data_IF_823128580945
#
_entry.id   IF_823128580945
#
_cell.length_a   1.000
_cell.length_b   1.000
_cell.length_c   1.000
_cell.angle_alpha   90.00
_cell.angle_beta   90.00
_cell.angle_gamma   90.00
#
_symmetry.space_group_name_H-M   'P 1'
#
loop_
_entity.id
_entity.type
_entity.pdbx_description
1 polymer ?
#
# COMPACT_ATOMS: atom_id res chain seq x y z
N UNK A 1 31.69 -1.09 -0.18
CA UNK A 1 30.31 -1.90 0.22
C UNK A 1 31.23 -2.88 1.58
N UNK A 2 30.54 -2.74 3.02
CA UNK A 2 31.27 -3.22 3.83
C UNK A 2 31.02 -4.69 4.33
N UNK A 3 32.41 -5.19 4.85
CA UNK A 3 32.48 -6.75 4.87
C UNK A 3 31.38 -7.35 5.65
N UNK A 4 31.21 -6.13 6.55
CA UNK A 4 30.43 -6.84 7.84
C UNK A 4 29.18 -6.57 7.34
N UNK A 5 28.55 -5.68 6.52
CA UNK A 5 26.82 -6.19 6.16
C UNK A 5 27.08 -7.13 5.20
N UNK A 6 28.19 -7.60 4.34
CA UNK A 6 27.82 -8.61 3.69
C UNK A 6 27.68 -10.01 4.21
N UNK A 7 28.55 -10.03 5.46
CA UNK A 7 28.37 -11.38 6.38
C UNK A 7 26.83 -11.62 7.08
N UNK A 8 25.74 -10.44 7.32
CA UNK A 8 24.46 -9.91 8.05
C UNK A 8 24.12 -10.63 7.29
N UNK A 9 24.01 -10.45 5.84
CA UNK A 9 23.06 -10.51 4.77
C UNK A 9 23.11 -11.94 4.54
N UNK A 10 24.59 -12.93 4.34
CA UNK A 10 24.74 -14.33 4.40
C UNK A 10 24.07 -15.02 5.46
N UNK A 11 24.20 -14.28 6.90
CA UNK A 11 23.28 -15.59 8.13
C UNK A 11 22.08 -14.91 7.72
N UNK A 12 21.28 -13.63 6.78
CA UNK A 12 19.86 -13.66 6.87
C UNK A 12 19.67 -14.89 5.79
N UNK A 13 20.52 -15.04 4.59
CA UNK A 13 19.92 -15.87 3.28
C UNK A 13 19.81 -17.15 3.99
N UNK A 14 20.53 -17.63 4.81
CA UNK A 14 20.88 -18.92 5.33
C UNK A 14 19.59 -19.38 6.40
N UNK A 15 19.24 -18.35 7.46
CA UNK A 15 17.61 -18.42 8.23
C UNK A 15 16.42 -18.94 7.01
N UNK A 16 16.81 -18.35 6.05
CA UNK A 16 15.85 -18.24 4.85
C UNK A 16 16.02 -19.37 3.77
N UNK A 17 16.96 -19.98 4.38
CA UNK A 17 17.13 -21.28 2.91
C UNK A 17 16.21 -22.00 2.70
N UNK A 18 15.43 -22.51 3.24
CA UNK A 18 14.15 -23.32 3.55
C UNK A 18 13.24 -22.36 2.95
N UNK A 19 12.96 -21.24 2.47
CA UNK A 19 11.46 -20.90 1.87
C UNK A 19 11.75 -20.82 0.42
N UNK A 20 10.54 -21.15 0.20
CA UNK A 20 10.59 -21.06 -1.72
C UNK A 20 11.27 -19.80 -1.83
N UNK A 21 10.79 -18.50 -1.31
CA UNK A 21 10.74 -17.11 -2.05
C UNK A 21 12.09 -16.63 -0.72
N UNK A 22 13.13 -15.27 -0.89
CA UNK A 22 13.49 -14.90 -0.15
C UNK A 22 13.12 -13.88 -0.05
N UNK A 23 12.44 -13.37 1.51
CA UNK A 23 12.02 -12.39 2.04
C UNK A 23 12.40 -11.07 1.27
N UNK A 24 11.79 -9.70 1.20
CA UNK A 24 12.28 -8.68 0.69
C UNK A 24 12.82 -8.25 2.07
N UNK A 25 14.16 -7.53 2.08
CA UNK A 25 14.54 -6.88 3.37
C UNK A 25 15.15 -5.87 3.48
N UNK A 26 14.77 -4.90 3.67
CA UNK A 26 14.88 -3.64 3.67
C UNK A 26 16.55 -3.14 3.65
N UNK A 27 16.79 -2.39 2.57
CA UNK A 27 18.61 -1.85 3.05
C UNK A 27 18.69 -0.92 3.92
N UNK A 28 17.61 -0.55 4.76
CA UNK A 28 17.91 0.23 6.05
C UNK A 28 17.59 -0.31 7.17
N UNK A 29 17.46 -1.87 7.17
CA UNK A 29 17.05 -2.54 8.03
C UNK A 29 18.14 -2.98 8.98
N UNK A 30 18.16 -2.71 10.22
CA UNK A 30 19.19 -2.85 11.23
C UNK A 30 19.06 -4.57 11.49
N UNK A 31 20.12 -4.91 10.62
CA UNK A 31 20.28 -6.42 10.66
C UNK A 31 20.71 -7.33 11.90
N UNK A 32 21.88 -6.56 12.23
CA UNK A 32 22.21 -6.98 13.21
C UNK A 32 21.54 -7.40 14.66
N UNK A 33 20.64 -5.99 15.18
CA UNK A 33 19.66 -5.86 15.81
C UNK A 33 18.75 -7.50 15.46
N UNK A 34 18.02 -7.05 14.43
CA UNK A 34 17.39 -8.09 14.06
C UNK A 34 17.23 -9.47 13.93
N UNK A 35 18.70 -9.89 13.73
CA UNK A 35 19.55 -11.30 13.87
C UNK A 35 19.66 -11.63 15.45
N UNK A 36 19.60 -10.45 16.69
CA UNK A 36 19.67 -10.77 17.48
C UNK A 36 18.22 -11.25 18.26
N UNK A 37 17.38 -10.84 17.44
CA UNK A 37 15.87 -11.21 17.90
C UNK A 37 15.61 -12.77 17.76
N UNK A 38 16.51 -12.80 16.39
CA UNK A 38 15.99 -14.38 15.59
C UNK A 38 16.54 -15.25 16.40
N UNK A 39 17.70 -14.91 16.98
CA UNK A 39 18.17 -16.08 17.83
C UNK A 39 17.95 -16.22 18.65
N UNK A 40 16.84 -15.73 19.40
CA UNK A 40 16.11 -15.80 20.83
C UNK A 40 14.88 -16.61 20.50
N UNK A 41 14.15 -15.73 19.18
CA UNK A 41 12.52 -16.51 18.74
C UNK A 41 12.61 -16.90 17.61
N UNK A 42 12.15 -17.32 16.36
CA UNK A 42 11.73 -17.94 15.79
C UNK A 42 10.61 -16.96 15.03
N UNK A 43 9.39 -16.73 16.12
CA UNK A 43 8.52 -15.97 15.83
C UNK A 43 8.45 -14.44 14.80
N UNK A 44 9.90 -14.21 14.77
CA UNK A 44 10.40 -13.21 14.00
C UNK A 44 10.93 -12.61 12.88
N UNK A 45 10.88 -14.50 12.50
CA UNK A 45 11.15 -14.27 10.94
C UNK A 45 9.84 -14.40 9.75
N UNK A 46 10.12 -14.06 9.03
CA UNK A 46 8.99 -14.27 7.68
C UNK A 46 8.58 -15.43 7.69
N UNK A 47 7.25 -16.29 7.88
CA UNK A 47 6.45 -17.06 7.69
C UNK A 47 6.86 -17.57 6.66
N UNK A 48 7.30 -19.34 6.43
CA UNK A 48 7.67 -19.77 4.81
C UNK A 48 6.01 -19.56 4.40
N UNK A 49 5.13 -19.72 4.54
CA UNK A 49 3.83 -19.72 3.77
C UNK A 49 3.69 -18.36 3.30
N UNK A 50 3.88 -17.52 3.91
CA UNK A 50 3.65 -16.25 3.45
C UNK A 50 5.12 -16.28 2.19
N UNK A 51 6.01 -16.54 1.80
CA UNK A 51 6.96 -16.88 0.93
C UNK A 51 6.51 -18.36 -0.26
N UNK A 52 5.43 -18.15 -0.18
CA UNK A 52 5.47 -19.60 -1.18
C UNK A 52 3.72 -18.78 -2.17
N UNK A 53 4.11 -18.60 -3.10
CA UNK A 53 3.26 -18.19 -4.05
C UNK A 53 1.73 -18.96 -4.18
N UNK A 54 0.83 -18.57 -4.58
CA UNK A 54 -0.30 -18.58 -4.28
C UNK A 54 -0.83 -19.30 -5.94
N UNK A 55 -1.36 -20.00 -6.29
CA UNK A 55 -1.89 -20.31 -8.05
C UNK A 55 -2.16 -19.45 -9.06
N UNK A 56 -2.57 -18.57 -8.33
CA UNK A 56 -2.21 -17.11 -9.71
C UNK A 56 -1.01 -16.62 -9.42
N UNK A 57 0.04 -17.01 -9.02
CA UNK A 57 1.39 -16.09 -8.73
C UNK A 57 1.95 -15.33 -7.44
N UNK A 58 0.53 -14.72 -7.06
CA UNK A 58 0.70 -14.02 -5.59
C UNK A 58 1.72 -14.50 -4.55
N UNK A 59 2.40 -13.31 -3.88
CA UNK A 59 2.76 -13.65 -2.31
C UNK A 59 0.87 -13.52 -1.62
N UNK A 60 1.29 -14.35 -0.34
CA UNK A 60 0.11 -13.84 0.43
C UNK A 60 0.12 -12.36 0.92
N UNK A 61 1.15 -11.63 1.18
CA UNK A 61 1.97 -10.38 1.24
C UNK A 61 0.80 -9.58 0.89
N UNK A 62 0.87 -10.06 -1.24
CA UNK A 62 0.37 -9.34 -2.24
C UNK A 62 -1.24 -9.11 -1.92
N UNK A 63 -1.92 -9.95 -1.42
CA UNK A 63 -3.52 -10.10 -0.68
C UNK A 63 -3.72 -9.94 -0.02
N UNK A 64 -2.53 -9.39 0.89
CA UNK A 64 -3.02 -8.30 2.04
C UNK A 64 -2.75 -6.91 1.44
N UNK A 65 -1.90 -6.34 0.34
CA UNK A 65 -1.99 -5.02 0.07
C UNK A 65 -3.11 -4.43 -0.89
N UNK A 66 -4.10 -5.77 -1.37
CA UNK A 66 -4.76 -5.64 -2.45
C UNK A 66 -6.13 -5.25 -0.78
N UNK A 67 -6.28 -6.20 -0.73
CA UNK A 67 -6.81 -5.60 0.71
C UNK A 67 -7.08 -4.22 1.43
N UNK A 68 -5.83 -4.11 1.75
CA UNK A 68 -5.50 -2.65 2.30
C UNK A 68 -6.02 -1.58 1.28
N UNK A 69 -5.67 -1.61 0.08
CA UNK A 69 -5.98 -0.79 -1.39
C UNK A 69 -7.67 -0.87 -1.39
N UNK A 70 -8.52 -2.14 -1.03
CA UNK A 70 -9.82 -2.57 -0.98
C UNK A 70 -10.43 -1.50 -0.15
N UNK A 71 -9.73 -0.83 1.04
CA UNK A 71 -10.56 -0.47 2.19
C UNK A 71 -10.85 1.64 1.27
N UNK A 72 -9.95 1.78 0.11
CA UNK A 72 -10.07 3.06 -0.32
C UNK A 72 -9.46 3.96 0.49
N UNK A 73 -8.76 4.23 1.54
CA UNK A 73 -7.66 4.78 1.99
C UNK A 73 -6.17 4.99 1.37
N UNK A 74 -5.78 3.78 0.94
CA UNK A 74 -4.33 3.44 0.11
C UNK A 74 -4.40 4.53 -0.69
N UNK A 75 -2.99 5.34 -0.61
CA UNK A 75 -2.96 6.14 -1.71
C UNK A 75 -0.93 6.19 -1.84
N UNK A 76 -0.82 7.18 -2.80
CA UNK A 76 0.79 7.52 -3.04
C UNK A 76 1.56 8.21 -1.63
N UNK A 77 0.82 8.55 -0.93
CA UNK A 77 1.16 9.07 0.50
C UNK A 77 1.40 8.07 1.51
N UNK A 78 0.70 7.04 1.02
CA UNK A 78 0.70 5.97 2.53
C UNK A 78 2.08 5.38 2.77
N UNK A 79 1.67 5.90 4.05
CA UNK A 79 2.86 5.37 4.98
C UNK A 79 3.12 3.98 5.63
N UNK A 80 4.04 3.17 4.59
CA UNK A 80 3.80 1.75 4.89
C UNK A 80 3.97 1.38 5.97
N UNK A 81 3.01 0.29 6.37
CA UNK A 81 2.79 -0.23 7.32
C UNK A 81 4.42 -1.53 7.14
N UNK A 82 4.73 -1.66 8.75
CA UNK A 82 6.01 -3.14 8.75
C UNK A 82 5.71 -4.26 8.61
N UNK A 83 4.71 -4.24 8.45
CA UNK A 83 3.92 -6.20 8.71
C UNK A 83 4.05 -6.54 7.20
N UNK A 84 4.27 -5.55 6.34
CA UNK A 84 4.43 -5.59 4.54
C UNK A 84 5.81 -6.65 4.81
N UNK A 85 6.86 -6.37 5.35
CA UNK A 85 8.46 -6.58 4.96
C UNK A 85 8.01 -7.85 6.07
N UNK A 86 7.79 -7.24 7.55
CA UNK A 86 8.05 -8.40 9.09
C UNK A 86 7.20 -9.56 8.73
N UNK A 87 6.56 -9.06 8.63
CA UNK A 87 5.26 -10.61 8.71
C UNK A 87 5.42 -11.20 7.09
N UNK A 88 5.03 -10.38 6.06
CA UNK A 88 4.79 -10.71 4.68
C UNK A 88 5.94 -11.20 3.55
N UNK A 89 7.11 -10.29 4.16
CA UNK A 89 8.46 -10.44 3.27
C UNK A 89 8.13 -9.64 2.13
N UNK A 90 7.55 -8.68 1.86
CA UNK A 90 6.90 -8.23 0.59
C UNK A 90 7.56 -6.73 0.82
N UNK A 91 7.78 -5.53 -0.07
CA UNK A 91 8.11 -4.81 -0.48
C UNK A 91 6.90 -3.79 -0.91
N UNK A 92 5.69 -3.49 0.03
CA UNK A 92 4.92 -2.90 -0.62
C UNK A 92 4.81 -1.47 -1.41
N UNK A 93 5.87 -0.47 -1.24
CA UNK A 93 6.14 0.43 -1.90
C UNK A 93 6.06 0.09 -3.50
N UNK A 94 6.97 -0.98 -3.82
CA UNK A 94 7.49 -1.45 -4.95
C UNK A 94 6.75 -2.14 -5.21
N UNK A 95 5.67 -3.22 -4.92
CA UNK A 95 4.98 -3.95 -5.16
C UNK A 95 3.68 -3.91 -5.91
N UNK A 96 3.08 -2.53 -5.06
CA UNK A 96 1.88 -1.85 -5.82
C UNK A 96 2.07 -1.71 -6.99
N UNK A 97 3.18 -0.96 -7.85
CA UNK A 97 3.14 -1.01 -8.97
C UNK A 97 3.42 -1.98 -10.12
N UNK A 98 3.61 -3.53 -9.25
CA UNK A 98 3.74 -4.97 -10.01
C UNK A 98 2.03 -5.28 -10.22
N UNK A 99 1.20 -5.01 -8.85
CA UNK A 99 -0.35 -5.32 -9.27
C UNK A 99 -0.85 -4.18 -10.40
N UNK A 100 -0.50 -3.25 -10.14
CA UNK A 100 -0.95 -2.84 -11.12
C UNK A 100 -0.17 -3.13 -12.68
N UNK A 101 0.77 -3.29 -12.74
CA UNK A 101 1.33 -4.05 -14.35
C UNK A 101 0.19 -4.93 -14.32
N UNK A 102 0.47 -6.10 -13.58
CA UNK A 102 -0.75 -7.24 -13.58
C UNK A 102 -2.26 -6.86 -13.41
N UNK A 103 -2.80 -5.22 -13.46
CA UNK A 103 -4.33 -4.92 -13.85
C UNK A 103 -5.02 -5.15 -12.66
N UNK A 104 -4.47 -5.00 -10.97
CA UNK A 104 -5.34 -5.85 -10.20
C UNK A 104 -5.34 -4.38 -9.11
N UNK A 105 -4.65 -3.28 -9.54
CA UNK A 105 -4.42 -2.03 -8.89
C UNK A 105 -4.59 -0.95 -10.09
N UNK A 106 -5.05 -0.09 -9.86
CA UNK A 106 -5.07 1.30 -10.44
C UNK A 106 -4.71 2.45 -9.41
N UNK A 107 -4.28 3.28 -10.73
CA UNK A 107 -4.10 4.68 -9.75
C UNK A 107 -5.23 5.76 -10.37
N UNK A 108 -6.03 6.08 -9.19
CA UNK A 108 -7.27 6.75 -8.68
C UNK A 108 -6.83 8.51 -10.15
N UNK A 109 -8.17 8.80 -10.64
CA UNK A 109 -8.09 10.07 -11.53
C UNK A 109 -7.30 11.00 -10.19
N UNK A 110 -7.32 12.48 -10.82
CA UNK A 110 -7.24 13.57 -9.66
C UNK A 110 -8.82 13.74 -9.20
N UNK A 111 -9.95 13.86 -10.27
CA UNK A 111 -11.13 13.83 -9.98
C UNK A 111 -11.74 13.26 -8.55
N UNK A 112 -11.20 11.74 -9.00
CA UNK A 112 -11.78 10.36 -7.72
C UNK A 112 -11.25 11.06 -6.76
N UNK A 113 -9.66 11.29 -6.75
CA UNK A 113 -8.86 11.49 -5.61
C UNK A 113 -9.16 12.62 -4.36
N UNK A 114 -9.77 14.01 -5.40
CA UNK A 114 -10.38 14.27 -4.01
C UNK A 114 -10.89 14.21 -2.88
N UNK A 115 -11.83 13.09 -2.93
CA UNK A 115 -11.74 12.76 -1.33
C UNK A 115 -10.81 12.44 -0.40
N UNK A 116 -9.50 12.29 -1.20
CA UNK A 116 -8.48 12.45 0.14
C UNK A 116 -8.32 13.71 0.59
N UNK A 117 -8.42 14.79 -0.05
CA UNK A 117 -8.42 15.63 0.44
C UNK A 117 -9.35 16.48 1.45
N UNK A 118 -8.79 17.62 2.39
CA UNK A 118 -9.80 18.23 3.30
C UNK A 118 -10.83 19.15 2.64
N UNK A 119 -11.97 19.33 2.93
CA UNK A 119 -12.76 20.42 2.33
C UNK A 119 -12.25 21.78 2.65
N UNK A 120 -11.29 21.85 3.34
CA UNK A 120 -10.66 23.18 3.82
C UNK A 120 -9.53 23.60 1.86
N UNK A 121 -9.04 22.23 1.92
CA UNK A 121 -8.10 22.64 0.31
C UNK A 121 -9.04 22.71 -0.73
N UNK A 122 -9.76 21.52 -1.13
CA UNK A 122 -10.81 22.00 -2.17
C UNK A 122 -11.73 23.25 -2.29
N UNK A 123 -11.82 24.01 -0.95
CA UNK A 123 -12.49 25.18 -1.04
C UNK A 123 -11.61 26.13 -1.23
N UNK A 124 -10.14 26.03 -0.92
CA UNK A 124 -8.88 27.16 -1.70
C UNK A 124 -8.96 26.74 -3.43
N UNK A 125 -9.47 25.39 -3.50
CA UNK A 125 -9.29 25.41 -5.42
C UNK A 125 -10.56 26.43 -6.12
N UNK A 126 -11.55 26.44 -5.45
CA UNK A 126 -12.80 27.21 -5.78
C UNK A 126 -12.68 28.30 -5.69
N UNK A 127 -11.80 28.70 -4.63
CA UNK A 127 -12.04 30.30 -4.65
C UNK A 127 -10.96 30.76 -5.40
N UNK A 128 -9.91 30.07 -5.87
CA UNK A 128 -8.90 30.33 -6.66
C UNK A 128 -9.66 30.84 -8.71
N UNK A 129 -10.76 29.84 -8.48
CA UNK A 129 -11.52 30.21 -9.66
C UNK A 129 -12.63 31.47 -9.35
N UNK A 130 -12.57 31.86 -8.34
CA UNK A 130 -13.73 33.46 -7.90
C UNK A 130 -15.08 32.56 -7.65
N UNK A 131 -15.39 31.29 -7.30
CA UNK A 131 -16.79 30.90 -6.70
C UNK A 131 -16.64 31.23 -5.71
N UNK A 132 -18.16 32.15 -5.40
CA UNK A 132 -18.92 32.64 -4.08
C UNK A 132 -19.62 31.66 -3.64
N UNK A 133 -19.63 31.87 -2.17
CA UNK A 133 -20.58 31.25 -0.73
C UNK A 133 -20.29 30.08 -0.13
N UNK A 134 -19.12 29.78 -0.43
CA UNK A 134 -18.06 28.57 -0.18
C UNK A 134 -18.49 28.30 1.51
N UNK A 135 -18.64 28.84 2.22
CA UNK A 135 -18.72 28.99 3.76
C UNK A 135 -19.44 28.35 4.19
N UNK A 136 -20.58 28.00 3.87
CA UNK A 136 -21.59 27.10 4.21
C UNK A 136 -22.21 25.88 3.44
N UNK A 137 -20.95 25.37 2.62
CA UNK A 137 -21.12 24.30 1.85
C UNK A 137 -21.09 23.35 2.85
N UNK A 138 -21.54 21.97 2.86
CA UNK A 138 -21.02 20.59 3.05
C UNK A 138 -19.85 20.38 1.71
N UNK A 139 -19.77 19.18 2.35
CA UNK A 139 -18.80 18.27 1.67
C UNK A 139 -19.32 18.05 0.70
N UNK A 140 -20.27 17.22 -0.04
CA UNK A 140 -21.43 16.88 -1.18
C UNK A 140 -21.06 18.00 -2.06
N UNK A 141 -21.46 19.23 -1.55
CA UNK A 141 -22.13 20.54 -2.27
C UNK A 141 -20.71 20.50 -2.90
N UNK A 142 -19.09 20.92 -2.04
CA UNK A 142 -18.29 21.47 -2.82
C UNK A 142 -17.63 20.11 -3.75
N UNK A 143 -18.12 18.87 -3.37
CA UNK A 143 -17.41 17.63 -3.85
C UNK A 143 -18.17 18.11 -6.02
N UNK A 144 -19.44 18.27 -5.50
CA UNK A 144 -19.60 18.75 -6.68
C UNK A 144 -19.67 20.02 -7.67
N UNK A 145 -19.26 21.05 -6.82
CA UNK A 145 -19.06 21.96 -7.45
C UNK A 145 -17.47 22.36 -8.08
N UNK A 146 -16.52 20.81 -7.59
CA UNK A 146 -15.10 21.08 -7.75
C UNK A 146 -15.49 20.00 -9.45
N UNK A 147 -16.08 18.77 -9.32
CA UNK A 147 -16.90 18.15 -10.75
C UNK A 147 -17.41 19.22 -11.69
N UNK A 148 -17.52 20.35 -11.40
CA UNK A 148 -18.33 20.86 -12.13
C UNK A 148 -17.38 22.25 -13.19
N UNK A 149 -16.35 22.53 -12.20
CA UNK A 149 -15.87 23.38 -12.38
C UNK A 149 -14.41 23.42 -12.68
N UNK A 150 -14.06 22.19 -12.86
CA UNK A 150 -12.40 21.72 -12.41
C UNK A 150 -12.25 20.55 -13.74
N UNK A 151 -11.69 20.69 -15.02
CA UNK A 151 -11.29 19.42 -15.20
C UNK A 151 -10.20 18.45 -14.86
N UNK A 152 -10.01 17.33 -14.97
CA UNK A 152 -9.17 16.61 -14.64
C UNK A 152 -7.48 16.84 -14.59
N UNK A 153 -7.35 17.82 -16.21
CA UNK A 153 -6.21 18.03 -16.33
C UNK A 153 -5.86 19.55 -15.79
N UNK A 154 -7.04 19.96 -14.61
CA UNK A 154 -6.97 21.95 -13.90
C UNK A 154 -6.28 20.79 -12.58
N UNK A 155 -7.00 19.92 -11.84
CA UNK A 155 -6.79 19.16 -11.15
C UNK A 155 -5.52 18.33 -10.29
N UNK A 156 -4.92 17.90 -11.44
CA UNK A 156 -3.35 17.35 -11.55
C UNK A 156 -2.57 18.13 -11.50
N UNK A 157 -2.82 19.43 -11.68
CA UNK A 157 -1.93 20.75 -11.60
C UNK A 157 -1.61 21.21 -10.41
N UNK A 158 -2.75 20.89 -9.63
CA UNK A 158 -2.90 21.59 -8.13
C UNK A 158 -2.85 20.94 -7.15
N UNK A 159 -2.87 19.32 -7.16
CA UNK A 159 -2.17 18.13 -6.33
C UNK A 159 -2.07 17.07 -6.61
N UNK A 160 -0.44 16.33 -6.78
CA UNK A 160 0.25 15.40 -6.53
C UNK A 160 -0.45 14.06 -6.39
N UNK A 161 -1.01 13.90 -5.23
CA UNK A 161 -1.62 13.08 -4.34
C UNK A 161 -2.40 12.08 -4.98
N UNK A 162 -2.64 11.08 -5.41
CA UNK A 162 -3.44 9.97 -6.25
C UNK A 162 -3.84 8.92 -5.05
N UNK A 163 -5.18 8.03 -5.07
CA UNK A 163 -5.70 7.07 -4.69
C UNK A 163 -5.24 6.13 -5.23
N UNK A 164 -5.30 4.81 -4.62
CA UNK A 164 -4.91 3.23 -5.64
C UNK A 164 -6.45 2.91 -5.31
N UNK A 165 -7.10 2.28 -6.54
CA UNK A 165 -8.25 1.36 -6.31
C UNK A 165 -8.07 0.20 -6.89
N UNK A 166 -9.00 -0.85 -6.10
CA UNK A 166 -8.87 -2.78 -6.90
C UNK A 166 -10.01 -2.07 -8.63
N UNK A 167 -9.24 -2.84 -9.70
CA UNK A 167 -9.74 -2.91 -10.55
C UNK A 167 -10.84 -4.22 -10.72
N UNK A 168 -11.55 -4.33 -11.58
CA UNK A 168 -12.77 -5.75 -11.29
C UNK A 168 -11.68 -7.17 -11.15
N UNK A 169 -10.47 -7.03 -11.64
CA UNK A 169 -9.77 -8.20 -11.56
C UNK A 169 -9.34 -8.58 -10.19
N UNK A 170 -8.66 -6.91 -9.62
CA UNK A 170 -8.39 -7.08 -7.91
C UNK A 170 -9.40 -7.14 -7.00
N UNK A 171 -10.79 -6.76 -7.61
CA UNK A 171 -11.67 -7.64 -6.62
C UNK A 171 -12.18 -8.46 -6.48
N UNK A 172 -11.73 -9.48 -7.85
CA UNK A 172 -12.08 -11.16 -7.53
C UNK A 172 -10.83 -11.65 -7.24
N UNK A 173 -9.85 -11.13 -7.90
CA UNK A 173 -8.95 -12.05 -6.91
C UNK A 173 -8.90 -12.03 -5.26
N UNK A 174 -8.91 -10.79 -4.92
CA UNK A 174 -9.17 -10.81 -3.28
C UNK A 174 -10.30 -12.09 -2.98
N UNK A 175 -11.51 -12.46 -3.44
CA UNK A 175 -12.12 -12.81 -3.21
C UNK A 175 -11.74 -14.24 -3.11
N UNK A 176 -11.05 -14.66 -4.17
CA UNK A 176 -10.40 -16.24 -4.33
C UNK A 176 -9.90 -16.14 -3.10
N UNK A 177 -9.19 -15.88 -1.98
CA UNK A 177 -8.55 -16.03 -0.84
C UNK A 177 -8.79 -15.14 0.59
N UNK A 178 -10.00 -15.73 0.72
CA UNK A 178 -10.01 -14.87 2.13
C UNK A 178 -9.25 -15.29 2.94
N UNK A 179 -9.07 -16.82 3.04
CA UNK A 179 -8.29 -17.17 4.32
C UNK A 179 -7.08 -16.79 4.11
N UNK A 180 -6.10 -15.86 3.65
CA UNK A 180 -5.43 -14.83 3.55
C UNK A 180 -5.54 -13.93 4.74
N UNK A 181 -6.74 -13.06 4.79
CA UNK A 181 -7.18 -12.01 5.08
C UNK A 181 -7.49 -12.60 6.17
N UNK A 182 -8.32 -13.46 6.58
CA UNK A 182 -8.60 -14.15 7.70
C UNK A 182 -7.71 -14.22 9.06
N UNK A 183 -6.52 -14.86 7.79
CA UNK A 183 -5.14 -14.78 9.06
C UNK A 183 -4.27 -13.96 9.52
N UNK A 184 -4.83 -12.59 8.85
CA UNK A 184 -3.99 -10.97 9.34
C UNK A 184 -4.70 -10.63 10.44
N UNK A 185 -3.96 -10.27 11.27
CA UNK A 185 -4.36 -9.63 12.64
C UNK A 185 -5.17 -8.47 12.18
N UNK A 186 -6.29 -8.58 12.63
CA UNK A 186 -7.71 -7.25 12.10
C UNK A 186 -7.75 -6.69 14.12
N UNK A 187 -7.82 -5.29 14.11
CA UNK A 187 -7.91 -4.77 15.28
C UNK A 187 -9.42 -4.90 15.51
N UNK A 188 -9.87 -5.68 16.13
CA UNK A 188 -11.25 -5.62 17.38
C UNK A 188 -11.28 -4.44 17.54
N UNK A 189 -12.34 -3.38 17.03
CA UNK A 189 -12.96 -2.09 17.86
C UNK A 189 -14.20 -2.47 18.32
#
# INVERSE_FOLDING_TARGET
MDVIKSDLLQQVREIYAKHLEMPYISPERDLQAWLNEVSVSSGKIVPKRNMERLDNGLLPGHIILLWRVNFGTYTTDTVISKYFEHTYGIDAQKDIHLLMEQGLVEEESAIVSTRHLTSGVLKSFLKEKQIKGLSSLKRADIDEAIRTHFSEEELTKLFALRGYTLTQKGQETLKCYPEVVDRHPKKKF
#
